data_IF_681711350086
#
_entry.id   IF_681711350086
#
_cell.length_a   1.000
_cell.length_b   1.000
_cell.length_c   1.000
_cell.angle_alpha   90.00
_cell.angle_beta   90.00
_cell.angle_gamma   90.00
#
_symmetry.space_group_name_H-M   'P 1'
#
loop_
_entity.id
_entity.type
_entity.pdbx_description
1 polymer ?
#
# COMPACT_ATOMS: atom_id res chain seq x y z
N UNK A 1 -5.69 6.50 -6.48
CA UNK A 1 -5.58 6.73 -7.35
C UNK A 1 -4.63 5.79 -8.45
N UNK A 2 -5.24 6.19 -9.99
CA UNK A 2 -4.09 4.92 -10.77
C UNK A 2 -4.34 5.38 -12.48
N UNK A 3 -3.11 5.68 -12.60
CA UNK A 3 -2.65 6.64 -13.63
C UNK A 3 -2.54 5.45 -14.87
N UNK A 4 -3.67 5.81 -15.75
CA UNK A 4 -3.27 5.54 -17.21
C UNK A 4 -2.00 5.26 -17.72
N UNK A 5 -1.74 4.38 -18.43
CA UNK A 5 -0.43 3.85 -19.75
C UNK A 5 -0.38 5.07 -20.59
N UNK A 6 0.43 5.12 -20.71
CA UNK A 6 0.91 6.57 -22.02
C UNK A 6 0.70 7.83 -21.06
N UNK A 7 0.14 8.46 -20.06
CA UNK A 7 0.23 9.47 -19.30
C UNK A 7 1.79 10.35 -19.02
N UNK A 8 2.24 9.63 -18.56
CA UNK A 8 3.55 9.57 -18.11
C UNK A 8 4.80 9.04 -19.10
N UNK A 9 6.14 10.54 -19.12
CA UNK A 9 7.08 10.24 -20.31
C UNK A 9 7.30 8.97 -19.87
N UNK A 10 8.47 7.92 -20.93
CA UNK A 10 9.08 6.81 -20.13
C UNK A 10 10.07 6.53 -19.42
N UNK A 11 10.84 8.33 -19.94
CA UNK A 11 12.24 8.31 -18.59
C UNK A 11 11.36 8.10 -17.29
N UNK A 12 10.44 9.18 -16.93
CA UNK A 12 9.88 9.13 -15.29
C UNK A 12 9.35 7.64 -14.94
N UNK A 13 8.42 6.48 -15.71
CA UNK A 13 8.35 5.51 -15.40
C UNK A 13 8.96 4.62 -14.97
N UNK A 14 10.46 4.82 -15.61
CA UNK A 14 11.58 3.73 -15.60
C UNK A 14 12.37 4.42 -14.06
N UNK A 15 12.07 5.63 -13.78
CA UNK A 15 12.20 6.52 -12.24
C UNK A 15 11.55 5.93 -11.50
N UNK A 16 10.10 6.04 -11.69
CA UNK A 16 9.35 5.51 -10.38
C UNK A 16 9.31 3.61 -10.37
N UNK A 17 9.49 2.90 -11.05
CA UNK A 17 9.84 1.96 -10.98
C UNK A 17 11.20 1.45 -10.35
N UNK A 18 12.34 1.97 -10.33
CA UNK A 18 13.55 2.07 -9.76
C UNK A 18 13.03 2.24 -8.70
N UNK A 19 12.48 3.69 -8.11
CA UNK A 19 12.21 4.01 -6.79
C UNK A 19 11.10 3.13 -5.96
N UNK A 20 10.18 2.32 -6.18
CA UNK A 20 9.97 1.33 -6.15
C UNK A 20 10.55 0.61 -5.87
N UNK A 21 11.08 -0.39 -6.44
CA UNK A 21 12.76 -1.66 -6.42
C UNK A 21 13.18 -1.39 -5.23
N UNK A 22 13.32 -0.14 -5.54
CA UNK A 22 14.59 0.42 -3.97
C UNK A 22 14.18 0.00 -2.79
N UNK A 23 12.75 0.13 -2.90
CA UNK A 23 11.55 0.69 -1.63
C UNK A 23 11.21 -0.61 -1.13
N UNK A 24 10.87 -1.54 -2.09
CA UNK A 24 10.68 -2.62 -1.98
C UNK A 24 11.84 -3.44 -1.51
N UNK A 25 12.70 -3.46 -1.84
CA UNK A 25 14.03 -4.11 -1.60
C UNK A 25 14.58 -4.16 -0.25
N UNK A 26 14.21 -2.27 0.26
CA UNK A 26 14.22 -2.00 1.21
C UNK A 26 13.08 -2.75 2.52
N UNK A 27 12.00 -2.54 2.12
CA UNK A 27 10.85 -3.47 2.67
C UNK A 27 11.26 -4.95 2.82
N UNK A 28 11.65 -5.80 1.63
CA UNK A 28 12.07 -6.76 2.08
C UNK A 28 13.00 -7.52 3.40
N UNK A 29 14.12 -6.39 3.22
CA UNK A 29 15.40 -6.23 4.45
C UNK A 29 14.54 -6.57 5.51
N UNK A 30 13.59 -5.65 5.77
CA UNK A 30 12.97 -5.11 7.14
C UNK A 30 12.11 -6.35 7.37
N UNK A 31 11.39 -7.07 6.83
CA UNK A 31 10.30 -7.82 7.31
C UNK A 31 10.21 -8.24 8.18
N UNK A 32 9.66 -8.77 8.81
CA UNK A 32 9.67 -9.96 9.91
C UNK A 32 9.91 -11.32 9.59
N UNK A 33 10.32 -11.80 8.62
CA UNK A 33 9.93 -12.67 7.95
C UNK A 33 10.11 -13.68 8.67
N UNK A 34 11.19 -14.10 9.61
CA UNK A 34 10.68 -15.57 10.45
C UNK A 34 9.34 -15.58 10.95
N UNK A 35 8.76 -14.58 11.95
CA UNK A 35 7.62 -14.55 12.40
C UNK A 35 6.66 -14.52 11.86
N UNK A 36 6.50 -14.01 10.46
CA UNK A 36 5.50 -14.25 9.05
C UNK A 36 5.12 -15.59 8.95
N UNK A 37 6.85 -16.04 8.40
CA UNK A 37 6.85 -17.55 8.06
C UNK A 37 6.62 -18.95 9.26
N UNK A 38 6.34 -18.59 10.55
CA UNK A 38 6.47 -19.45 11.67
C UNK A 38 4.68 -19.72 11.53
N UNK A 39 3.88 -19.30 11.00
CA UNK A 39 2.63 -19.09 11.77
C UNK A 39 1.81 -18.62 10.20
N UNK A 40 0.94 -20.48 9.46
CA UNK A 40 0.02 -20.11 8.55
C UNK A 40 -1.12 -19.42 8.53
N UNK A 41 -1.39 -19.20 9.47
CA UNK A 41 -3.20 -17.87 10.12
C UNK A 41 -2.69 -16.53 9.76
N UNK A 42 -1.40 -16.51 9.90
CA UNK A 42 -1.00 -15.33 9.34
C UNK A 42 -0.80 -14.82 7.54
N UNK A 43 -0.71 -15.81 6.91
CA UNK A 43 -0.29 -15.95 5.69
C UNK A 43 -1.13 -15.73 5.14
N UNK A 44 -2.30 -16.80 5.33
CA UNK A 44 -3.81 -16.66 4.80
C UNK A 44 -4.56 -15.06 5.42
N UNK A 45 -4.44 -14.61 6.35
CA UNK A 45 -4.91 -13.98 6.77
C UNK A 45 -4.72 -12.81 5.60
N UNK A 46 -3.08 -12.92 5.45
CA UNK A 46 -2.37 -11.49 4.56
C UNK A 46 -2.89 -11.26 3.32
N UNK A 47 -2.83 -13.19 2.58
CA UNK A 47 -3.72 -12.97 1.26
C UNK A 47 -4.75 -12.83 1.07
N UNK A 48 -5.79 -13.40 2.12
CA UNK A 48 -7.45 -12.86 2.06
C UNK A 48 -7.56 -11.45 1.83
N UNK A 49 -6.66 -10.65 2.32
CA UNK A 49 -6.42 -8.97 2.99
C UNK A 49 -5.92 -8.40 1.57
N UNK A 50 -5.25 -8.87 0.96
CA UNK A 50 -4.92 -8.86 -0.43
C UNK A 50 -6.03 -8.75 -1.41
N UNK A 51 -6.33 -10.11 -0.82
CA UNK A 51 -7.34 -10.39 -2.24
C UNK A 51 -8.59 -9.33 -2.03
N UNK A 52 -9.33 -8.99 -0.52
CA UNK A 52 -9.93 -7.99 -0.58
C UNK A 52 -9.68 -6.92 -0.40
N UNK A 53 -8.40 -6.62 -1.01
CA UNK A 53 -8.10 -4.78 -1.27
C UNK A 53 -8.18 -4.65 -2.64
N UNK A 54 -7.55 -5.93 -3.05
CA UNK A 54 -7.79 -5.90 -5.09
C UNK A 54 -9.16 -5.42 -5.15
N UNK A 55 -10.14 -6.06 -4.43
CA UNK A 55 -11.48 -5.79 -4.38
C UNK A 55 -12.31 -4.73 -4.30
N UNK A 56 -11.41 -4.12 -2.80
CA UNK A 56 -11.91 -2.81 -2.73
C UNK A 56 -11.57 -1.45 -3.41
N UNK A 57 -10.73 -1.85 -3.99
CA UNK A 57 -9.91 -0.81 -5.40
C UNK A 57 -11.07 -1.02 -6.73
N UNK A 58 -11.58 -1.84 -6.61
CA UNK A 58 -12.62 -2.13 -8.01
C UNK A 58 -13.91 -1.23 -7.64
N UNK A 59 -13.95 -1.10 -6.30
CA UNK A 59 -15.02 -0.44 -5.89
C UNK A 59 -14.60 1.47 -5.80
N UNK A 60 -14.59 1.55 -7.48
CA UNK A 60 -14.02 2.80 -7.66
C UNK A 60 -15.27 3.75 -7.86
N UNK A 61 -15.35 5.44 -7.29
CA UNK A 61 -16.49 5.97 -8.47
C UNK A 61 -15.56 6.88 -9.47
N UNK A 62 -15.55 7.31 -10.72
CA UNK A 62 -15.38 7.85 -11.47
C UNK A 62 -15.85 9.22 -11.18
N UNK A 63 -14.79 10.65 -10.78
CA UNK A 63 -14.86 11.89 -10.68
C UNK A 63 -15.27 12.67 -11.81
N UNK A 64 -13.62 12.01 -12.44
CA UNK A 64 -13.39 13.20 -14.12
C UNK A 64 -12.36 12.17 -14.85
N UNK A 65 -11.93 12.48 -15.94
CA UNK A 65 -11.27 12.22 -16.38
C UNK A 65 -9.93 11.71 -15.77
N UNK A 66 -9.38 10.40 -15.74
CA UNK A 66 -7.89 10.09 -15.18
C UNK A 66 -8.27 10.15 -13.83
N UNK A 67 -9.36 10.97 -12.87
CA UNK A 67 -9.42 10.85 -11.52
C UNK A 67 -10.83 9.88 -10.85
N UNK A 68 -9.77 9.11 -10.05
CA UNK A 68 -11.01 8.04 -9.31
C UNK A 68 -10.82 8.30 -8.02
N UNK A 69 -11.92 7.64 -6.94
CA UNK A 69 -11.94 7.45 -6.08
C UNK A 69 -12.07 6.68 -5.35
N UNK A 70 -11.24 6.13 -4.67
CA UNK A 70 -11.79 4.06 -3.90
C UNK A 70 -11.14 4.18 -2.73
N UNK A 71 -11.92 2.65 -2.23
CA UNK A 71 -11.35 2.54 -0.48
C UNK A 71 -10.15 2.15 -0.56
N UNK A 72 -9.20 2.30 0.02
CA UNK A 72 -7.21 2.74 -0.09
C UNK A 72 -7.39 1.11 0.56
N UNK A 73 -7.52 1.72 2.25
CA UNK A 73 -7.41 0.38 2.83
C UNK A 73 -5.81 0.21 3.74
N UNK A 74 -4.96 0.83 2.95
CA UNK A 74 -3.68 0.74 2.94
C UNK A 74 -3.15 1.30 4.78
N UNK A 75 -3.87 1.83 5.52
CA UNK A 75 -3.23 2.38 7.08
C UNK A 75 -3.84 1.50 7.52
N UNK A 76 -5.09 0.38 7.49
CA UNK A 76 -5.23 -1.02 8.42
C UNK A 76 -4.57 -2.00 7.93
N UNK A 77 -4.02 -2.24 6.47
CA UNK A 77 -3.03 -2.86 6.30
C UNK A 77 -1.55 -3.24 6.67
N UNK A 78 -1.62 -1.47 6.98
CA UNK A 78 -0.12 -0.98 7.71
C UNK A 78 0.11 -1.60 9.40
N UNK A 79 -1.29 -1.32 10.11
CA UNK A 79 -1.68 -1.74 11.25
C UNK A 79 -1.60 -2.79 11.39
N UNK A 80 -2.17 -4.00 10.76
CA UNK A 80 -2.30 -5.04 10.63
C UNK A 80 -0.73 -5.83 10.83
N UNK A 81 -0.25 -5.48 9.59
CA UNK A 81 0.78 -6.62 9.13
C UNK A 81 2.14 -5.68 9.48
N UNK A 82 2.65 -4.47 9.85
CA UNK A 82 3.45 -3.48 9.77
C UNK A 82 3.77 -2.84 8.47
N UNK A 83 4.48 -1.87 8.69
CA UNK A 83 4.92 -1.67 7.25
C UNK A 83 5.67 -1.92 6.36
N UNK A 84 6.45 -2.77 6.54
CA UNK A 84 7.26 -3.47 5.47
C UNK A 84 6.36 -4.85 4.68
N UNK A 85 5.76 -5.58 5.75
CA UNK A 85 4.46 -6.41 4.94
C UNK A 85 3.30 -5.86 4.24
N UNK A 86 3.17 -4.42 4.78
CA UNK A 86 2.47 -3.82 3.81
C UNK A 86 2.77 -3.04 2.35
N UNK A 87 3.44 -2.90 2.36
CA UNK A 87 4.27 -2.17 0.86
C UNK A 87 4.60 -3.19 0.61
N UNK A 88 5.06 -4.72 0.81
CA UNK A 88 5.16 -5.40 -0.12
C UNK A 88 3.87 -6.28 -0.79
N UNK A 89 2.59 -6.48 0.40
CA UNK A 89 1.16 -6.61 0.28
C UNK A 89 0.62 -5.72 -1.01
N UNK A 90 0.82 -4.42 -0.75
CA UNK A 90 0.31 -3.63 -1.62
C UNK A 90 0.60 -3.73 -2.77
N UNK A 91 2.30 -4.04 -3.80
CA UNK A 91 2.77 -4.37 -4.29
C UNK A 91 1.84 -5.66 -5.28
N UNK A 92 2.14 -6.94 -4.32
CA UNK A 92 1.13 -7.55 -4.71
C UNK A 92 -0.12 -6.91 -4.63
N UNK A 93 -1.09 -6.89 -4.63
CA UNK A 93 -2.27 -6.06 -4.64
C UNK A 93 -2.29 -4.80 -5.92
N UNK A 94 -1.12 -4.19 -6.04
CA UNK A 94 -1.28 -3.50 -7.33
C UNK A 94 -1.07 -4.58 -8.34
N UNK A 95 0.32 -5.58 -8.34
CA UNK A 95 -0.17 -6.39 -9.57
C UNK A 95 -1.25 -7.18 -9.89
N UNK A 96 -2.00 -7.68 -8.83
CA UNK A 96 -3.40 -8.42 -8.75
C UNK A 96 -4.04 -7.69 -9.60
N UNK A 97 -4.27 -6.58 -9.60
CA UNK A 97 -5.05 -5.46 -9.80
C UNK A 97 -4.76 -5.10 -11.52
N UNK A 98 -3.82 -4.77 -12.04
CA UNK A 98 -3.34 -4.89 -13.26
C UNK A 98 -3.43 -6.17 -14.26
N UNK A 99 -3.24 -7.18 -13.12
CA UNK A 99 -3.49 -8.59 -13.78
C UNK A 99 -4.63 -8.40 -14.41
N UNK A 100 -5.70 -8.00 -13.65
CA UNK A 100 -7.37 -8.16 -14.05
C UNK A 100 -7.77 -7.43 -14.79
N UNK A 101 -6.31 -6.20 -15.35
CA UNK A 101 -6.56 -5.42 -16.59
C UNK A 101 -7.38 -3.87 -15.84
N UNK A 102 -7.64 -4.17 -14.61
CA UNK A 102 -7.80 -2.34 -13.95
C UNK A 102 -6.51 -1.51 -14.14
N UNK A 103 -5.15 -1.57 -13.69
CA UNK A 103 -4.46 -0.93 -14.01
C UNK A 103 -3.41 -1.15 -15.23
N UNK A 104 -2.85 -0.52 -16.23
CA UNK A 104 -1.37 -0.52 -16.65
C UNK A 104 -0.28 -1.24 -15.95
N UNK A 105 0.54 -1.77 -16.67
CA UNK A 105 1.66 -2.62 -16.17
C UNK A 105 3.31 -1.38 -16.03
N UNK A 106 3.04 -0.68 -17.19
CA UNK A 106 3.95 0.00 -17.34
C UNK A 106 4.42 1.24 -16.21
N UNK A 107 2.63 1.92 -16.08
CA UNK A 107 2.86 2.88 -14.43
C UNK A 107 2.58 1.99 -13.26
N UNK A 108 3.11 0.61 -12.91
CA UNK A 108 3.00 -0.36 -11.90
C UNK A 108 3.47 0.39 -10.84
N UNK A 109 5.13 1.14 -10.89
CA UNK A 109 5.65 1.50 -10.12
C UNK A 109 5.10 2.90 -9.46
N UNK A 110 4.29 3.91 -10.33
CA UNK A 110 3.85 5.28 -9.52
C UNK A 110 2.16 4.82 -9.01
N UNK A 111 1.69 3.73 -9.55
CA UNK A 111 0.58 3.40 -9.00
C UNK A 111 1.08 2.84 -7.76
N UNK A 112 1.87 1.95 -7.41
CA UNK A 112 2.12 1.30 -6.18
C UNK A 112 2.57 2.49 -5.58
N UNK A 113 3.36 3.24 -5.33
CA UNK A 113 4.29 4.64 -4.88
C UNK A 113 3.21 5.07 -4.33
N UNK A 114 1.90 5.53 -5.12
CA UNK A 114 0.95 6.54 -4.43
C UNK A 114 -0.10 5.48 -4.29
N UNK A 115 -0.71 4.62 -4.66
CA UNK A 115 -1.78 4.41 -3.58
C UNK A 115 -1.31 3.10 -2.11
N UNK A 116 -0.27 2.61 -2.43
CA UNK A 116 0.43 1.53 -1.45
C UNK A 116 1.55 2.39 -0.46
N UNK A 117 2.99 2.89 -1.23
CA UNK A 117 4.11 3.26 -0.58
C UNK A 117 3.67 5.04 0.48
N UNK A 118 3.21 5.85 0.15
CA UNK A 118 2.76 6.74 0.53
C UNK A 118 1.96 6.62 1.87
N UNK A 119 0.71 5.84 1.60
CA UNK A 119 -0.12 6.03 2.86
C UNK A 119 0.59 4.75 4.08
N UNK A 120 1.66 4.12 3.57
CA UNK A 120 1.87 3.18 4.35
C UNK A 120 3.00 4.09 5.24
N UNK A 121 3.92 4.91 4.46
CA UNK A 121 4.88 5.60 4.96
C UNK A 121 4.47 6.55 5.86
N UNK A 122 3.10 7.03 5.83
CA UNK A 122 2.64 8.23 6.73
C UNK A 122 1.73 7.36 7.60
N UNK A 123 1.35 6.20 7.46
CA UNK A 123 0.54 5.83 8.82
C UNK A 123 1.24 5.08 9.52
N UNK A 124 2.62 4.60 8.89
CA UNK A 124 3.51 4.32 10.19
C UNK A 124 4.39 5.19 10.35
N UNK A 125 4.78 6.47 9.93
CA UNK A 125 4.97 7.68 10.91
C UNK A 125 4.50 8.22 11.94
N UNK A 126 2.58 8.45 11.14
CA UNK A 126 1.92 8.72 12.76
C UNK A 126 1.52 8.04 13.49
N UNK A 127 1.99 6.37 13.33
CA UNK A 127 2.07 5.54 14.41
C UNK A 127 3.09 5.61 15.62
N UNK A 128 4.43 6.05 14.53
CA UNK A 128 5.39 6.21 15.41
C UNK A 128 5.36 7.37 16.85
N UNK A 129 4.73 8.75 15.82
CA UNK A 129 4.99 9.74 16.21
C UNK A 129 3.56 9.65 17.64
N UNK A 130 2.33 9.33 17.42
CA UNK A 130 1.59 8.69 18.31
C UNK A 130 2.53 8.18 19.46
N UNK A 131 2.57 7.01 19.42
CA UNK A 131 3.32 6.23 20.52
C UNK A 131 4.43 7.32 21.26
N UNK A 132 5.66 8.16 20.49
CA UNK A 132 6.05 8.69 21.06
C UNK A 132 5.25 10.31 22.01
N UNK A 133 3.92 11.02 21.34
CA UNK A 133 4.16 11.84 21.69
C UNK A 133 2.61 11.86 22.49
N UNK A 134 1.99 11.00 21.99
CA UNK A 134 0.48 11.24 22.58
C UNK A 134 0.49 9.99 23.62
N UNK A 135 -0.89 10.31 24.10
CA UNK A 135 -1.61 9.40 25.54
C UNK A 135 -1.84 8.16 24.70
N UNK A 136 -1.11 7.02 25.79
CA UNK A 136 -1.29 5.52 25.61
C UNK A 136 -2.67 5.14 25.57
N UNK A 137 -3.44 5.60 24.55
CA UNK A 137 -4.71 5.01 24.46
C UNK A 137 -5.08 4.32 22.93
N UNK A 138 -5.62 3.29 23.40
CA UNK A 138 -5.67 2.51 21.57
C UNK A 138 -6.20 3.08 20.59
N UNK A 139 -7.29 3.71 21.08
CA UNK A 139 -7.66 4.92 19.57
C UNK A 139 -6.91 5.72 19.30
N UNK A 140 -5.98 6.31 19.98
CA UNK A 140 -5.14 7.12 19.50
C UNK A 140 -4.30 6.57 18.38
N UNK A 141 -3.92 5.13 18.68
CA UNK A 141 -2.79 4.13 17.69
C UNK A 141 -3.53 3.82 16.56
N UNK A 142 -5.04 4.01 16.11
CA UNK A 142 -5.86 3.49 15.26
C UNK A 142 -6.12 4.89 14.63
N UNK A 143 -6.70 6.26 15.23
CA UNK A 143 -7.63 7.39 14.55
C UNK A 143 -6.49 7.88 14.10
N UNK A 144 -5.32 8.01 14.43
CA UNK A 144 -4.30 8.74 14.06
C UNK A 144 -3.80 8.84 12.93
N UNK A 145 -3.03 7.09 12.76
CA UNK A 145 -2.64 7.10 11.45
C UNK A 145 -3.79 6.42 10.31
N UNK A 146 -4.67 6.30 11.19
CA UNK A 146 -5.91 5.76 10.26
C UNK A 146 -6.71 7.32 9.10
N UNK A 147 -6.86 9.00 9.60
CA UNK A 147 -6.63 10.06 9.21
C UNK A 147 -5.70 10.54 8.43
N UNK A 148 -4.34 10.12 9.13
CA UNK A 148 -3.39 10.71 8.37
C UNK A 148 -3.14 10.00 6.80
N UNK A 149 -3.09 8.64 6.96
CA UNK A 149 -2.57 7.61 5.81
C UNK A 149 -3.41 7.73 4.70
N UNK A 150 -4.65 8.07 5.15
CA UNK A 150 -5.89 7.75 4.27
C UNK A 150 -5.48 9.62 3.01
#
# INVERSE_FOLDING_TARGET
MNLPDGLLPESLLWLFNLAMLLLLGWAVLRAPWRLFLAVSSRQHLFLAACVLLVLLWGMRAEVGPGLSIHFLGMTAFCLMFGWPLALLGGAVVMAGYSFIGQAGWSALGVNTLMTAAIPVLIAHAALIFSRRYMAPNFFVYIFIPGFFGA
#
